data_IF_392339333133
#
_entry.id   IF_392339333133
#
_cell.length_a   1.000
_cell.length_b   1.000
_cell.length_c   1.000
_cell.angle_alpha   90.00
_cell.angle_beta   90.00
_cell.angle_gamma   90.00
#
_symmetry.space_group_name_H-M   'P 1'
#
loop_
_entity.id
_entity.type
_entity.pdbx_description
1 polymer ?
#
# COMPACT_ATOMS: atom_id res chain seq x y z
N UNK A 1 -0.61 2.76 -16.50
CA UNK A 1 0.02 3.87 -16.05
C UNK A 1 -0.40 4.92 -16.78
N UNK A 2 -1.39 4.80 -17.58
CA UNK A 2 -2.24 6.56 -17.96
C UNK A 2 -2.72 7.01 -17.17
N UNK A 3 -3.47 6.77 -16.08
CA UNK A 3 -3.67 7.20 -14.85
C UNK A 3 -3.34 8.01 -14.32
N UNK A 4 -2.25 7.69 -13.74
CA UNK A 4 -1.31 8.38 -13.30
C UNK A 4 -0.78 10.19 -13.35
N UNK A 5 -0.34 9.63 -14.85
CA UNK A 5 -0.15 10.90 -15.63
C UNK A 5 -1.55 11.70 -16.15
N UNK A 6 -2.26 11.50 -16.46
CA UNK A 6 -3.38 11.83 -16.76
C UNK A 6 -3.92 13.12 -15.38
N UNK A 7 -3.72 12.72 -14.24
CA UNK A 7 -4.00 12.68 -12.44
C UNK A 7 -3.06 14.05 -12.50
N UNK A 8 -1.78 13.89 -12.69
CA UNK A 8 -0.75 14.79 -12.53
C UNK A 8 -0.81 15.90 -13.87
N UNK A 9 -1.26 15.73 -14.97
CA UNK A 9 -1.63 16.77 -15.82
C UNK A 9 -3.03 17.37 -15.23
N UNK A 10 -3.61 17.29 -14.39
CA UNK A 10 -4.62 17.70 -13.99
C UNK A 10 -4.61 18.75 -12.86
N UNK A 11 -3.09 18.62 -12.47
CA UNK A 11 -2.68 19.28 -11.16
C UNK A 11 -2.41 18.13 -9.94
N UNK A 12 -2.58 17.35 -10.04
CA UNK A 12 -2.39 16.47 -8.71
C UNK A 12 -1.11 15.83 -8.88
N UNK A 13 -0.66 16.41 -7.39
CA UNK A 13 1.15 16.17 -6.62
C UNK A 13 0.68 14.53 -6.03
N UNK A 14 1.60 13.95 -6.78
CA UNK A 14 2.11 12.12 -6.31
C UNK A 14 3.22 11.83 -5.58
N UNK A 15 3.29 12.46 -4.20
CA UNK A 15 4.11 11.78 -2.92
C UNK A 15 4.49 10.37 -2.94
N UNK A 16 4.87 9.76 -3.51
CA UNK A 16 5.23 8.33 -3.78
C UNK A 16 6.37 7.84 -2.71
N UNK A 17 6.30 6.28 -2.47
CA UNK A 17 7.52 6.25 -0.91
C UNK A 17 7.18 7.10 -0.20
N UNK A 18 6.40 7.65 0.90
CA UNK A 18 6.23 8.42 1.82
C UNK A 18 4.71 7.52 2.40
N UNK A 19 4.99 7.62 3.73
CA UNK A 19 4.22 6.70 4.82
C UNK A 19 3.94 7.89 5.80
N UNK A 20 2.43 8.22 5.91
CA UNK A 20 2.15 8.98 7.03
C UNK A 20 2.17 8.34 8.34
N UNK A 21 2.48 9.03 9.26
CA UNK A 21 3.10 8.11 10.57
C UNK A 21 4.37 8.10 11.07
N UNK A 22 5.18 8.00 9.93
CA UNK A 22 6.67 7.80 9.39
C UNK A 22 7.40 8.99 9.24
N UNK A 23 7.28 9.08 7.85
CA UNK A 23 7.77 10.15 7.03
C UNK A 23 7.15 11.35 7.59
N UNK A 24 5.74 11.74 7.75
CA UNK A 24 5.08 12.98 7.57
C UNK A 24 4.20 12.50 8.77
N UNK A 25 3.80 13.78 9.80
CA UNK A 25 2.62 13.65 10.89
C UNK A 25 1.52 13.40 10.71
N UNK A 26 0.05 13.38 10.38
CA UNK A 26 -0.89 13.66 10.55
C UNK A 26 -1.58 15.26 11.00
N UNK A 27 -0.46 15.06 11.81
CA UNK A 27 -0.93 16.67 12.58
C UNK A 27 -0.30 17.59 11.26
N UNK A 28 0.55 17.59 10.75
CA UNK A 28 1.37 18.90 9.77
C UNK A 28 0.15 18.37 8.74
N UNK A 29 -0.40 17.66 8.28
CA UNK A 29 -1.08 17.52 7.12
C UNK A 29 -2.62 18.69 7.66
N UNK A 30 -3.17 18.18 8.55
CA UNK A 30 -4.27 18.94 9.18
C UNK A 30 -3.54 20.61 9.49
N UNK A 31 -2.56 20.74 9.20
CA UNK A 31 -2.29 22.38 9.22
C UNK A 31 -1.83 23.02 8.04
N UNK A 32 -1.18 21.84 7.68
CA UNK A 32 -0.63 22.62 6.36
C UNK A 32 -1.82 22.43 5.15
N UNK A 33 -3.26 22.23 5.18
CA UNK A 33 -4.22 21.58 4.46
C UNK A 33 -5.60 22.22 4.85
N UNK A 34 -6.55 22.50 3.70
CA UNK A 34 -7.44 23.18 4.78
C UNK A 34 -8.49 22.19 4.67
N UNK A 35 -8.44 20.62 4.10
CA UNK A 35 -8.86 19.20 4.37
C UNK A 35 -8.25 18.27 4.22
N UNK A 36 -8.13 17.06 4.63
CA UNK A 36 -7.53 15.79 4.52
C UNK A 36 -8.87 14.73 4.50
N UNK A 37 -8.84 14.17 3.47
CA UNK A 37 -9.57 13.25 3.05
C UNK A 37 -8.36 11.89 3.20
N UNK A 38 -8.99 10.81 4.54
CA UNK A 38 -8.63 9.67 4.87
C UNK A 38 -8.55 8.37 4.22
N UNK A 39 -7.85 8.00 2.72
CA UNK A 39 -8.25 6.90 1.78
C UNK A 39 -7.32 5.64 1.86
N UNK A 40 -6.93 5.39 3.57
CA UNK A 40 -6.63 3.78 3.97
C UNK A 40 -7.01 2.83 3.55
N UNK A 41 -6.36 1.90 3.28
CA UNK A 41 -6.38 0.24 3.01
C UNK A 41 -5.91 -0.56 4.39
N UNK A 42 -6.24 -1.55 4.86
CA UNK A 42 -5.89 -2.45 5.63
C UNK A 42 -5.01 -3.18 4.55
N UNK A 43 -3.47 -2.57 5.00
CA UNK A 43 -2.72 -4.03 4.63
C UNK A 43 -2.35 -5.27 5.49
N UNK A 44 -2.61 -5.39 6.66
CA UNK A 44 -2.78 -6.34 7.68
C UNK A 44 -3.50 -7.91 7.02
N UNK A 45 -3.61 -8.80 6.68
CA UNK A 45 -4.19 -9.62 6.90
C UNK A 45 -4.57 -10.20 7.76
N UNK A 46 -6.28 -10.81 8.09
CA UNK A 46 -6.99 -11.26 9.02
C UNK A 46 -6.84 -12.27 9.08
N UNK A 47 -6.54 -12.95 10.17
CA UNK A 47 -6.60 -14.40 10.55
C UNK A 47 -7.23 -14.67 11.00
N UNK A 48 -8.09 -16.06 10.60
CA UNK A 48 -9.03 -16.65 11.01
C UNK A 48 -8.89 -17.69 12.51
N UNK A 49 -7.89 -17.68 12.80
CA UNK A 49 -7.60 -18.43 14.14
C UNK A 49 -8.07 -19.47 14.14
N UNK A 50 -7.67 -20.55 12.94
CA UNK A 50 -8.96 -21.88 12.93
C UNK A 50 -7.39 -22.77 13.10
N UNK A 51 -7.70 -24.11 13.31
CA UNK A 51 -7.00 -25.36 13.58
C UNK A 51 -6.33 -25.33 12.30
N UNK A 52 -4.99 -25.29 11.84
CA UNK A 52 -4.30 -25.91 10.81
C UNK A 52 -3.94 -24.26 9.89
N UNK A 53 -4.04 -23.27 10.54
CA UNK A 53 -3.87 -21.89 9.79
C UNK A 53 -2.38 -21.93 9.49
N UNK A 54 -1.74 -22.43 10.30
CA UNK A 54 0.28 -22.20 10.30
C UNK A 54 0.86 -23.79 9.68
N UNK A 55 -0.44 -24.36 8.97
CA UNK A 55 0.17 -25.36 8.70
C UNK A 55 1.53 -25.66 7.16
N UNK A 56 1.95 -26.58 7.20
CA UNK A 56 2.76 -26.38 5.72
C UNK A 56 1.69 -26.51 4.44
N UNK A 57 2.07 -25.06 3.94
CA UNK A 57 1.14 -25.20 2.68
C UNK A 57 0.40 -23.83 2.65
N UNK A 58 0.03 -23.78 3.72
CA UNK A 58 -1.25 -22.37 4.00
C UNK A 58 -0.44 -21.49 3.78
N UNK A 59 -1.20 -20.52 3.38
CA UNK A 59 -0.18 -18.78 2.83
C UNK A 59 -1.11 -18.14 2.89
N UNK A 60 -1.02 -16.93 3.55
CA UNK A 60 -1.57 -15.44 3.35
C UNK A 60 -1.77 -14.80 1.97
N UNK A 61 -3.26 -14.84 1.28
CA UNK A 61 -3.37 -14.46 0.18
C UNK A 61 -2.47 -13.11 -0.40
N UNK A 62 -2.78 -12.12 0.83
CA UNK A 62 -1.96 -10.86 0.66
C UNK A 62 -0.32 -11.05 -0.33
N UNK A 63 0.45 -11.12 0.55
CA UNK A 63 1.65 -12.04 -0.09
C UNK A 63 1.76 -12.02 -1.07
N UNK A 64 1.30 -13.94 -1.36
CA UNK A 64 1.00 -14.22 -2.67
C UNK A 64 0.58 -13.01 -3.70
N UNK A 65 -0.74 -12.19 -3.59
CA UNK A 65 -0.87 -11.40 -5.04
C UNK A 65 -0.38 -10.38 -4.94
N UNK A 66 0.41 -9.72 -4.29
CA UNK A 66 1.32 -8.76 -4.17
C UNK A 66 2.52 -9.46 -5.56
N UNK A 67 2.91 -10.55 -4.75
CA UNK A 67 4.36 -10.93 -5.58
C UNK A 67 3.91 -11.36 -7.14
N UNK A 68 2.90 -12.35 -7.21
CA UNK A 68 2.18 -12.38 -8.54
C UNK A 68 2.12 -10.98 -9.44
N UNK A 69 1.47 -10.57 -9.04
CA UNK A 69 1.28 -8.63 -9.90
C UNK A 69 3.26 -7.92 -10.09
N UNK A 70 3.67 -8.42 -9.29
CA UNK A 70 5.38 -7.98 -9.65
C UNK A 70 5.75 -8.57 -10.36
N UNK A 71 5.78 -10.09 -10.54
CA UNK A 71 6.17 -10.75 -11.57
C UNK A 71 5.20 -10.38 -13.02
N UNK A 72 3.92 -10.29 -13.10
CA UNK A 72 3.51 -10.10 -13.86
C UNK A 72 4.12 -8.87 -14.65
N UNK A 73 4.10 -7.95 -13.79
CA UNK A 73 4.90 -6.24 -14.22
C UNK A 73 6.08 -6.52 -14.44
N UNK A 74 6.99 -7.43 -14.27
CA UNK A 74 8.33 -7.51 -14.72
C UNK A 74 9.02 -6.95 -13.46
N UNK A 75 8.32 -6.24 -12.36
CA UNK A 75 8.90 -5.29 -11.20
C UNK A 75 9.99 -6.34 -10.32
N UNK A 76 11.22 -5.89 -9.85
CA UNK A 76 12.11 -6.35 -9.44
C UNK A 76 11.38 -6.73 -7.62
N UNK A 77 12.02 -7.67 -6.73
CA UNK A 77 11.35 -7.74 -5.24
C UNK A 77 12.41 -6.21 -4.79
N UNK A 78 11.40 -6.07 -3.42
CA UNK A 78 12.23 -5.32 -2.76
C UNK A 78 12.61 -5.82 -1.54
N UNK A 79 13.99 -5.39 -0.60
CA UNK A 79 14.69 -5.74 0.35
C UNK A 79 13.62 -5.49 1.92
N UNK A 80 12.47 -4.84 1.82
CA UNK A 80 11.86 -4.71 2.81
C UNK A 80 10.13 -4.67 2.82
N UNK A 81 9.82 -5.94 2.18
CA UNK A 81 8.59 -6.21 2.48
C UNK A 81 8.37 -7.47 3.35
#
# INVERSE_FOLDING_TARGET
IHRREGFSAMGIDFRLNTEVGNDISLAQLLEDYDTVFLGVVTYRSMKAKIDNEEAPGVFDALPFLIANTKHVMGLPDLEDE
#
